data_IF_119780088922
#
_entry.id   IF_119780088922
#
_cell.length_a   1.000
_cell.length_b   1.000
_cell.length_c   1.000
_cell.angle_alpha   90.00
_cell.angle_beta   90.00
_cell.angle_gamma   90.00
#
_symmetry.space_group_name_H-M   'P 1'
#
loop_
_entity.id
_entity.type
_entity.pdbx_description
1 polymer ?
#
# COMPACT_ATOMS: atom_id res chain seq x y z
N UNK A 1 9.83 11.97 -36.09
CA UNK A 1 10.90 11.98 -35.72
C UNK A 1 11.34 11.27 -34.44
N UNK A 2 9.89 10.78 -33.52
CA UNK A 2 10.43 10.04 -32.39
C UNK A 2 10.90 8.58 -32.74
N UNK A 3 10.85 7.72 -33.70
CA UNK A 3 10.65 6.46 -34.28
C UNK A 3 11.75 6.17 -33.27
N UNK A 4 13.53 6.56 -34.36
CA UNK A 4 14.22 5.82 -33.99
C UNK A 4 14.89 5.84 -31.93
N UNK A 5 14.45 6.21 -31.07
CA UNK A 5 14.64 5.92 -29.78
C UNK A 5 13.94 4.89 -29.42
N UNK A 6 12.98 5.02 -29.58
CA UNK A 6 12.01 3.32 -29.77
C UNK A 6 12.56 2.10 -30.14
N UNK A 7 13.25 2.36 -31.67
CA UNK A 7 13.41 1.03 -32.13
C UNK A 7 14.29 0.88 -31.65
N UNK A 8 16.04 1.26 -30.86
CA UNK A 8 16.78 0.65 -30.21
C UNK A 8 16.70 0.20 -28.73
N UNK A 9 16.25 -1.05 -28.26
CA UNK A 9 16.88 -1.41 -26.80
C UNK A 9 17.62 -0.47 -25.54
N UNK A 10 18.45 -0.07 -25.97
CA UNK A 10 19.67 0.70 -25.25
C UNK A 10 19.25 2.26 -25.29
N UNK A 11 18.11 2.70 -25.66
CA UNK A 11 17.59 3.66 -25.80
C UNK A 11 16.59 3.94 -24.63
N UNK A 12 15.92 3.11 -24.76
CA UNK A 12 15.09 3.11 -23.40
C UNK A 12 15.33 2.69 -22.59
N UNK A 13 16.46 1.74 -22.10
CA UNK A 13 17.05 2.02 -20.84
C UNK A 13 17.73 3.71 -20.38
N UNK A 14 18.42 4.21 -21.51
CA UNK A 14 18.75 5.91 -21.39
C UNK A 14 16.97 6.73 -21.17
N UNK A 15 16.27 6.65 -21.67
CA UNK A 15 15.10 7.39 -21.58
C UNK A 15 14.67 7.15 -20.07
N UNK A 16 14.17 5.77 -19.72
CA UNK A 16 14.06 4.99 -18.27
C UNK A 16 15.22 5.68 -17.16
N UNK A 17 16.57 5.63 -17.53
CA UNK A 17 17.40 6.37 -16.51
C UNK A 17 17.13 7.82 -16.10
N UNK A 18 16.41 8.62 -17.45
CA UNK A 18 15.88 10.20 -16.74
C UNK A 18 14.85 10.26 -16.40
N UNK A 19 13.72 9.09 -16.18
CA UNK A 19 12.22 9.32 -15.73
C UNK A 19 13.11 8.96 -14.18
N UNK A 20 14.30 8.03 -13.87
CA UNK A 20 14.42 7.52 -12.34
C UNK A 20 15.15 8.75 -11.87
N UNK A 21 15.59 9.27 -12.40
CA UNK A 21 16.36 10.33 -11.86
C UNK A 21 15.67 11.78 -11.80
N UNK A 22 14.73 11.83 -12.65
CA UNK A 22 13.76 13.20 -12.04
C UNK A 22 12.80 13.07 -11.43
N UNK A 23 12.00 11.46 -10.84
CA UNK A 23 11.09 11.00 -10.52
C UNK A 23 11.77 10.36 -9.25
N UNK A 24 12.79 9.65 -9.32
CA UNK A 24 13.66 8.74 -8.36
C UNK A 24 13.30 7.43 -7.93
N UNK A 25 13.93 6.42 -8.17
CA UNK A 25 14.03 5.30 -7.73
C UNK A 25 12.63 4.80 -7.16
N UNK A 26 12.34 5.66 -6.24
CA UNK A 26 11.09 4.85 -5.24
C UNK A 26 9.93 5.07 -5.61
N UNK A 27 9.81 6.23 -6.32
CA UNK A 27 8.54 6.83 -6.77
C UNK A 27 7.79 5.93 -8.06
N UNK A 28 8.87 5.47 -9.12
CA UNK A 28 8.48 4.60 -10.05
C UNK A 28 8.02 3.28 -9.58
N UNK A 29 8.35 2.59 -8.66
CA UNK A 29 7.04 1.08 -8.41
C UNK A 29 5.84 1.58 -7.65
N UNK A 30 5.61 3.21 -7.27
CA UNK A 30 4.13 3.53 -6.37
C UNK A 30 3.44 3.46 -7.61
N UNK A 31 4.28 4.55 -8.56
CA UNK A 31 3.04 4.84 -9.67
C UNK A 31 2.79 3.75 -10.46
N UNK A 32 3.63 2.35 -10.60
CA UNK A 32 3.48 1.71 -11.52
C UNK A 32 1.83 0.77 -10.82
N UNK A 33 2.06 0.76 -9.53
CA UNK A 33 1.61 -0.20 -8.98
C UNK A 33 0.45 0.40 -8.45
N UNK A 34 0.01 1.51 -7.97
CA UNK A 34 -1.48 2.36 -8.55
C UNK A 34 -2.43 2.27 -9.83
N UNK A 35 -1.36 2.94 -11.31
CA UNK A 35 -1.80 2.13 -12.53
C UNK A 35 -2.08 0.84 -12.59
N UNK A 36 -1.12 -0.20 -11.94
CA UNK A 36 -1.43 -1.66 -12.50
C UNK A 36 -3.16 -1.83 -11.78
N UNK A 37 -3.39 -1.63 -10.57
CA UNK A 37 -4.61 -1.83 -9.78
C UNK A 37 -5.82 -1.28 -10.79
N UNK A 38 -5.21 0.18 -11.00
CA UNK A 38 -6.99 0.17 -11.72
C UNK A 38 -7.26 -0.84 -13.00
N UNK A 39 -5.58 -0.82 -13.55
CA UNK A 39 -5.85 -1.40 -15.12
C UNK A 39 -6.12 -2.89 -14.92
N UNK A 40 -6.14 -3.83 -13.53
CA UNK A 40 -6.47 -5.32 -13.04
C UNK A 40 -8.05 -5.09 -12.97
N UNK A 41 -8.80 -3.87 -12.52
CA UNK A 41 -9.92 -4.03 -12.02
C UNK A 41 -11.05 -3.80 -13.49
N UNK A 42 -10.49 -2.90 -14.31
CA UNK A 42 -10.39 -2.36 -15.56
C UNK A 42 -10.48 -3.69 -16.48
N UNK A 43 -9.35 -4.52 -16.42
CA UNK A 43 -9.65 -6.06 -16.81
C UNK A 43 -10.41 -6.85 -16.54
N UNK A 44 -10.69 -6.86 -15.45
CA UNK A 44 -11.52 -7.99 -14.69
C UNK A 44 -12.73 -7.81 -14.93
N UNK A 45 -13.42 -6.38 -15.35
CA UNK A 45 -14.80 -6.12 -15.64
C UNK A 45 -15.02 -6.06 -16.93
N UNK A 46 -14.00 -5.92 -17.93
CA UNK A 46 -13.67 -5.88 -19.67
C UNK A 46 -13.57 -7.88 -19.96
N UNK A 47 -13.15 -8.45 -19.05
CA UNK A 47 -12.82 -10.21 -18.85
C UNK A 47 -14.09 -10.32 -18.60
N UNK A 48 -14.69 -10.33 -17.94
CA UNK A 48 -16.56 -10.32 -17.07
C UNK A 48 -17.22 -10.75 -18.53
N UNK A 49 -17.16 -8.75 -18.79
CA UNK A 49 -17.66 -8.89 -20.13
C UNK A 49 -17.78 -9.52 -21.39
N UNK A 50 -16.62 -10.30 -21.78
CA UNK A 50 -16.12 -11.39 -22.98
C UNK A 50 -16.28 -12.75 -21.97
N UNK A 51 -16.74 -12.71 -20.65
CA UNK A 51 -16.57 -14.33 -20.69
C UNK A 51 -17.86 -15.02 -19.76
N UNK A 52 -18.91 -14.14 -20.11
CA UNK A 52 -20.01 -14.64 -20.65
C UNK A 52 -21.25 -15.80 -21.12
N UNK A 53 -20.05 -16.72 -21.21
CA UNK A 53 -19.56 -17.72 -21.62
C UNK A 53 -18.76 -18.23 -21.08
N UNK A 54 -18.97 -19.87 -19.98
CA UNK A 54 -18.94 -20.06 -18.92
C UNK A 54 -17.62 -21.00 -18.70
N UNK A 55 -17.11 -20.47 -17.46
CA UNK A 55 -15.98 -21.00 -16.93
C UNK A 55 -15.31 -20.45 -15.27
N UNK A 56 -16.05 -20.28 -14.23
CA UNK A 56 -15.20 -19.80 -13.16
C UNK A 56 -13.78 -20.45 -12.70
N UNK A 57 -12.90 -19.69 -12.53
CA UNK A 57 -11.76 -19.98 -12.08
C UNK A 57 -11.67 -18.30 -10.66
N UNK A 58 -12.01 -19.40 -9.77
CA UNK A 58 -11.75 -18.21 -8.48
C UNK A 58 -10.00 -18.39 -8.33
N UNK A 59 -9.30 -16.78 -8.30
CA UNK A 59 -8.13 -16.79 -8.01
C UNK A 59 -7.93 -15.83 -6.77
N UNK A 60 -7.86 -16.51 -5.73
CA UNK A 60 -7.29 -16.38 -4.06
C UNK A 60 -6.68 -15.47 -4.74
N UNK A 61 -7.36 -14.10 -3.19
CA UNK A 61 -6.66 -13.18 -2.94
C UNK A 61 -5.38 -13.60 -2.56
N UNK A 62 -4.49 -13.10 -2.43
CA UNK A 62 -3.25 -13.26 -1.75
C UNK A 62 -3.26 -11.69 -0.57
N UNK A 63 -3.63 -12.67 0.23
CA UNK A 63 -3.65 -11.80 1.55
C UNK A 63 -2.00 -11.65 1.95
N UNK A 64 -2.09 -10.44 1.95
CA UNK A 64 -0.66 -9.59 1.90
C UNK A 64 -0.22 -9.19 3.36
N UNK A 65 -0.61 -10.41 4.01
CA UNK A 65 -0.60 -10.08 5.65
C UNK A 65 0.75 -8.83 5.48
N UNK A 66 1.04 -8.28 6.09
CA UNK A 66 1.68 -7.19 7.15
C UNK A 66 2.21 -8.02 8.62
N UNK A 67 2.42 -9.61 8.10
CA UNK A 67 3.36 -9.80 9.43
C UNK A 67 4.68 -9.44 9.66
N UNK A 68 4.53 -8.78 10.58
CA UNK A 68 6.24 -8.52 11.34
C UNK A 68 5.58 -8.09 12.22
N UNK A 69 6.62 -8.59 13.63
CA UNK A 69 6.21 -9.60 14.63
C UNK A 69 5.49 -8.68 16.18
N UNK A 70 4.19 -9.26 16.77
CA UNK A 70 3.93 -8.87 17.77
C UNK A 70 4.98 -9.44 18.62
N UNK A 71 6.41 -8.90 18.99
CA UNK A 71 7.06 -9.32 20.35
C UNK A 71 7.83 -8.38 20.93
N UNK A 72 7.91 -7.17 21.54
CA UNK A 72 8.69 -6.45 22.22
C UNK A 72 8.58 -5.34 22.74
N UNK A 73 7.39 -4.66 23.17
CA UNK A 73 7.05 -3.61 23.90
C UNK A 73 5.47 -3.86 24.46
N UNK A 74 5.67 -5.38 25.55
CA UNK A 74 4.62 -5.55 26.54
C UNK A 74 5.34 -4.36 27.62
N UNK A 75 5.30 -2.99 28.12
CA UNK A 75 4.93 -2.44 28.91
C UNK A 75 3.79 -2.31 29.64
N UNK A 76 2.88 -3.01 30.42
CA UNK A 76 1.45 -2.96 30.96
C UNK A 76 1.55 -1.21 31.51
N UNK A 77 0.55 -0.62 30.96
CA UNK A 77 0.00 0.52 31.00
C UNK A 77 -1.39 -0.63 32.34
N UNK A 78 -1.07 -0.86 33.41
CA UNK A 78 -1.46 -1.09 34.61
C UNK A 78 -1.46 0.01 35.81
N UNK A 79 -2.81 0.66 35.43
CA UNK A 79 -3.37 1.27 36.31
C UNK A 79 -2.98 1.16 37.99
N UNK A 80 -2.45 2.23 38.23
CA UNK A 80 -2.45 2.24 39.95
C UNK A 80 -3.77 3.12 40.26
N UNK A 81 -4.44 2.34 41.23
CA UNK A 81 -5.59 3.25 41.83
C UNK A 81 -4.92 3.70 43.29
N UNK A 82 -4.21 5.04 43.12
CA UNK A 82 -3.71 5.50 43.80
C UNK A 82 -4.82 6.79 44.56
N UNK A 83 -5.06 6.24 45.34
CA UNK A 83 -5.87 6.91 46.84
C UNK A 83 -7.12 7.82 46.67
N UNK A 84 -8.02 6.70 47.32
CA UNK A 84 -8.84 6.69 48.25
C UNK A 84 -8.32 6.84 49.75
N UNK A 85 -7.65 8.07 49.82
CA UNK A 85 -7.18 8.18 51.35
C UNK A 85 -7.41 10.00 52.04
N UNK A 86 -8.36 10.83 52.35
CA UNK A 86 -8.35 11.85 52.92
C UNK A 86 -8.65 12.65 52.54
N UNK A 87 -8.60 13.95 52.61
CA UNK A 87 -8.81 14.64 53.78
C UNK A 87 -9.42 15.94 53.39
N UNK A 88 -10.51 16.27 54.01
CA UNK A 88 -10.89 17.63 54.60
C UNK A 88 -11.23 19.02 53.49
N UNK A 89 -11.42 19.55 53.49
CA UNK A 89 -11.80 20.39 55.09
C UNK A 89 -13.04 21.83 54.14
N UNK A 90 -14.31 21.95 54.39
CA UNK A 90 -14.11 23.52 54.81
C UNK A 90 -14.69 24.37 53.08
N UNK A 91 -15.26 24.98 52.81
CA UNK A 91 -16.45 26.21 53.44
C UNK A 91 -17.08 26.87 52.52
N UNK A 92 -18.71 26.85 52.58
CA UNK A 92 -18.94 28.16 53.15
C UNK A 92 -18.57 29.17 52.46
N UNK A 93 -18.97 29.54 51.50
CA UNK A 93 -19.51 31.26 51.62
C UNK A 93 -19.57 31.48 49.92
#
# INVERSE_FOLDING_TARGET
MWRNVAEHPLNLLIVLAIVLVVFGANKLPGVAKSIGQSLKVFKSEVKDLREDDPARTTVVDPVATPQSPPAAAQTPPATTPQGSAGDGRASHA
#
